data_IF_809119778523
#
_entry.id   IF_809119778523
#
_cell.length_a   1.000
_cell.length_b   1.000
_cell.length_c   1.000
_cell.angle_alpha   90.00
_cell.angle_beta   90.00
_cell.angle_gamma   90.00
#
_symmetry.space_group_name_H-M   'P 1'
#
loop_
_entity.id
_entity.type
_entity.pdbx_description
1 polymer ?
#
# COMPACT_ATOMS: atom_id res chain seq x y z
N UNK A 1 -14.71 32.04 -3.33
CA UNK A 1 -14.20 31.12 -4.23
C UNK A 1 -13.69 29.59 -3.33
N UNK A 2 -14.59 29.01 -3.02
CA UNK A 2 -14.48 27.39 -2.11
C UNK A 2 -13.04 26.92 -2.82
N UNK A 3 -12.00 26.94 -2.61
CA UNK A 3 -10.90 26.08 -3.05
C UNK A 3 -11.01 24.65 -2.47
N UNK A 4 -12.02 23.92 -3.24
CA UNK A 4 -12.31 22.49 -2.53
C UNK A 4 -10.33 22.26 -2.33
N UNK A 5 -9.95 21.64 -0.79
CA UNK A 5 -8.77 21.36 -0.50
C UNK A 5 -8.55 19.29 -1.30
N UNK A 6 -7.88 19.70 -2.22
CA UNK A 6 -6.85 18.28 -2.67
C UNK A 6 -6.96 17.29 -1.19
N UNK A 7 -7.83 16.26 -1.61
CA UNK A 7 -7.79 15.52 -0.78
C UNK A 7 -6.74 14.34 -1.42
N UNK A 8 -4.87 13.85 -1.20
CA UNK A 8 -4.65 12.77 -1.42
C UNK A 8 -4.96 11.50 -1.69
N UNK A 9 -5.37 11.08 -3.15
CA UNK A 9 -6.09 9.35 -2.88
C UNK A 9 -4.87 8.44 -2.93
N UNK A 10 -4.51 7.91 -1.85
CA UNK A 10 -3.39 6.64 -2.08
C UNK A 10 -4.19 5.44 -2.00
N UNK A 11 -3.68 4.64 -2.57
CA UNK A 11 -3.64 3.29 -3.25
C UNK A 11 -2.74 1.83 -2.25
N UNK A 12 -2.84 1.99 -0.90
CA UNK A 12 -2.48 0.53 -0.33
C UNK A 12 -2.54 -0.45 -0.68
N UNK A 13 -1.39 -1.45 -0.72
CA UNK A 13 -1.23 -2.58 -1.87
C UNK A 13 0.02 -3.16 -0.77
N UNK A 14 -0.19 -4.34 -0.71
CA UNK A 14 0.69 -5.55 0.36
C UNK A 14 0.42 -6.71 0.02
N UNK A 15 0.83 -7.76 0.35
CA UNK A 15 0.39 -9.55 0.32
C UNK A 15 -0.61 -9.52 1.52
N UNK A 16 -1.35 -9.95 1.30
CA UNK A 16 -2.41 -10.85 2.33
C UNK A 16 -1.48 -12.32 3.22
N UNK A 17 -1.92 -12.22 4.19
CA UNK A 17 -1.23 -12.36 5.07
C UNK A 17 -1.69 -13.84 6.14
N UNK A 18 -2.68 -14.45 4.92
CA UNK A 18 -2.87 -16.10 4.62
C UNK A 18 -1.65 -16.80 4.25
N UNK A 19 -0.54 -16.24 3.64
CA UNK A 19 0.75 -16.54 3.30
C UNK A 19 1.64 -17.78 4.01
N UNK A 20 2.24 -18.24 3.67
CA UNK A 20 3.12 -18.73 4.76
C UNK A 20 4.40 -17.74 4.76
N UNK A 21 4.08 -17.14 5.83
CA UNK A 21 4.80 -15.86 6.21
C UNK A 21 6.47 -16.44 7.38
N UNK A 22 7.59 -16.08 6.84
CA UNK A 22 8.08 -16.43 7.74
C UNK A 22 8.73 -16.49 8.60
N UNK A 23 9.04 -16.94 9.83
CA UNK A 23 8.99 -16.55 11.61
C UNK A 23 9.49 -15.60 11.80
N UNK A 24 10.95 -14.82 11.21
CA UNK A 24 11.45 -14.08 11.31
C UNK A 24 10.41 -12.62 11.02
N UNK A 25 9.57 -12.99 10.04
CA UNK A 25 8.43 -11.70 9.35
C UNK A 25 7.65 -11.61 10.46
N UNK A 26 7.12 -12.94 11.59
CA UNK A 26 6.60 -12.54 12.74
C UNK A 26 7.15 -11.50 13.65
N UNK A 27 7.93 -11.41 13.94
CA UNK A 27 9.02 -10.31 14.90
C UNK A 27 9.30 -9.24 14.01
N UNK A 28 8.81 -8.77 13.26
CA UNK A 28 8.60 -7.78 12.41
C UNK A 28 7.08 -7.31 12.51
N UNK A 29 6.65 -7.89 12.48
CA UNK A 29 4.97 -7.76 12.91
C UNK A 29 4.49 -7.51 14.60
N UNK A 30 3.87 -6.57 15.03
CA UNK A 30 3.07 -6.30 16.02
C UNK A 30 2.32 -7.73 16.37
N UNK A 31 2.44 -8.14 17.65
CA UNK A 31 1.38 -9.54 18.06
C UNK A 31 0.13 -9.50 17.45
N UNK A 32 -0.84 -8.63 17.27
CA UNK A 32 -1.83 -7.93 17.38
C UNK A 32 -2.95 -7.79 16.05
N UNK A 33 -2.99 -8.86 15.12
CA UNK A 33 -3.92 -8.51 14.04
C UNK A 33 -5.62 -8.85 14.51
N UNK A 34 -5.90 -7.59 15.63
CA UNK A 34 -7.49 -7.26 15.98
C UNK A 34 -7.54 -6.54 14.75
N UNK A 35 -8.94 -7.10 13.67
CA UNK A 35 -9.30 -6.20 13.15
C UNK A 35 -9.79 -4.66 13.36
N UNK A 36 -10.15 -4.43 14.46
CA UNK A 36 -9.92 -2.79 15.35
C UNK A 36 -8.62 -2.03 14.94
N UNK A 37 -7.22 -2.94 15.00
CA UNK A 37 -6.33 -2.11 14.75
C UNK A 37 -5.94 -1.76 12.94
N UNK A 38 -6.47 -2.62 12.07
CA UNK A 38 -6.80 -2.73 10.71
C UNK A 38 -7.28 -1.25 10.33
N UNK A 39 -8.66 -0.90 10.81
CA UNK A 39 -10.18 0.20 11.17
C UNK A 39 -9.08 1.24 11.82
N UNK A 40 -8.57 1.30 12.76
CA UNK A 40 -7.51 2.31 13.38
C UNK A 40 -6.65 2.51 12.47
N UNK A 41 -6.18 1.81 12.05
CA UNK A 41 -4.82 2.78 11.33
C UNK A 41 -5.41 3.10 9.93
N UNK A 42 -6.60 2.73 9.38
CA UNK A 42 -7.18 3.25 7.74
C UNK A 42 -8.09 4.80 8.63
N UNK A 43 -8.59 4.57 10.22
CA UNK A 43 -9.48 5.53 10.12
C UNK A 43 -7.87 6.93 10.27
N UNK A 44 -6.87 6.57 11.28
CA UNK A 44 -5.97 7.73 10.98
C UNK A 44 -5.95 8.59 9.70
N UNK A 45 -5.67 7.96 8.60
CA UNK A 45 -5.05 8.27 7.30
C UNK A 45 -6.21 9.08 7.17
N UNK A 46 -7.41 8.50 7.18
CA UNK A 46 -9.05 9.36 7.05
C UNK A 46 -8.86 10.15 7.75
N UNK A 47 -8.67 10.69 8.79
CA UNK A 47 -8.79 11.51 9.68
C UNK A 47 -7.64 12.76 9.62
N UNK A 48 -6.50 12.41 8.75
CA UNK A 48 -5.21 13.25 8.33
C UNK A 48 -5.93 13.53 7.10
N UNK A 49 -6.70 13.46 6.10
CA UNK A 49 -7.19 14.09 5.20
C UNK A 49 -7.07 12.80 3.99
N UNK A 50 -6.38 12.05 3.74
CA UNK A 50 -6.16 11.27 2.54
C UNK A 50 -7.31 9.91 2.46
N UNK A 51 -7.53 10.28 0.99
CA UNK A 51 -8.07 9.44 0.60
C UNK A 51 -7.59 8.11 0.43
N UNK A 52 -8.19 6.83 0.95
CA UNK A 52 -7.73 5.76 1.14
C UNK A 52 -8.20 4.30 0.77
N UNK A 53 -7.99 3.73 -0.30
CA UNK A 53 -8.58 2.66 -1.14
C UNK A 53 -7.44 1.74 -0.67
N UNK A 54 -7.81 0.47 -0.11
CA UNK A 54 -6.73 -0.69 0.22
C UNK A 54 -7.05 -2.32 -0.79
N UNK A 55 -6.37 -2.79 -1.44
CA UNK A 55 -6.48 -4.17 -1.57
C UNK A 55 -5.00 -5.27 -1.71
N UNK A 56 -5.28 -6.11 -0.79
CA UNK A 56 -3.99 -7.25 -0.25
C UNK A 56 -4.01 -8.18 -2.01
N UNK A 57 -2.79 -8.35 -2.62
CA UNK A 57 -2.93 -9.50 -2.97
C UNK A 57 -1.90 -10.97 -2.67
N UNK A 58 -2.37 -12.06 -3.39
CA UNK A 58 -2.08 -13.27 -2.78
C UNK A 58 -1.23 -13.95 -3.62
N UNK A 59 -0.34 -14.84 -2.87
CA UNK A 59 1.21 -15.07 -3.11
C UNK A 59 1.05 -16.58 -3.95
N UNK A 60 -0.39 -16.91 -3.79
CA UNK A 60 -1.33 -18.22 -4.78
C UNK A 60 -1.01 -17.44 -5.95
N UNK A 61 -1.89 -16.13 -6.33
CA UNK A 61 -2.24 -16.12 -7.49
C UNK A 61 -1.86 -14.58 -8.06
N UNK A 62 -0.34 -14.71 -8.17
CA UNK A 62 0.14 -13.08 -8.18
C UNK A 62 -0.39 -12.52 -9.48
N UNK A 63 -0.40 -13.22 -10.89
CA UNK A 63 -0.71 -12.81 -11.82
C UNK A 63 -2.07 -11.62 -11.74
N UNK A 64 -2.96 -12.54 -11.13
CA UNK A 64 -4.34 -12.05 -10.40
C UNK A 64 -4.25 -10.44 -9.44
N UNK A 65 -3.17 -10.50 -8.87
CA UNK A 65 -3.18 -9.66 -8.49
C UNK A 65 -2.17 -8.25 -8.84
N UNK A 66 -1.96 -8.55 -9.81
CA UNK A 66 -0.96 -7.48 -11.08
C UNK A 66 -1.74 -7.07 -11.95
N UNK A 67 -2.87 -7.83 -12.42
CA UNK A 67 -4.13 -7.84 -13.70
C UNK A 67 -5.20 -6.92 -12.57
N UNK A 68 -5.17 -6.47 -11.37
CA UNK A 68 -6.09 -5.79 -10.77
C UNK A 68 -5.23 -4.72 -10.11
N UNK A 69 -4.28 -4.94 -10.23
CA UNK A 69 -3.47 -3.77 -10.24
C UNK A 69 -3.27 -2.15 -11.06
N UNK A 70 -3.12 -3.16 -12.30
CA UNK A 70 -3.19 -2.30 -13.64
C UNK A 70 -4.35 -1.83 -14.01
N UNK A 71 -5.40 -2.68 -14.23
CA UNK A 71 -7.03 -2.28 -13.81
C UNK A 71 -7.06 -0.64 -12.89
N UNK A 72 -7.07 -0.83 -12.14
CA UNK A 72 -6.99 -0.02 -10.92
C UNK A 72 -6.55 1.44 -11.22
N UNK A 73 -5.12 1.03 -11.42
CA UNK A 73 -4.46 2.21 -12.09
C UNK A 73 -4.95 2.91 -13.18
N UNK A 74 -5.57 1.86 -14.14
CA UNK A 74 -6.09 2.55 -15.54
C UNK A 74 -7.42 3.29 -15.30
N UNK A 75 -8.04 2.67 -14.21
CA UNK A 75 -9.23 3.75 -14.12
C UNK A 75 -9.80 4.79 -12.95
N UNK A 76 -8.22 4.77 -11.74
CA UNK A 76 -8.18 5.62 -11.11
C UNK A 76 -7.06 6.55 -10.64
N UNK A 77 -6.68 7.67 -11.13
CA UNK A 77 -5.22 8.41 -10.44
C UNK A 77 -5.40 8.37 -8.79
N UNK A 78 -4.50 7.69 -8.78
CA UNK A 78 -3.95 7.96 -7.13
C UNK A 78 -2.60 8.48 -6.97
N UNK A 79 -2.83 9.59 -6.42
CA UNK A 79 -1.42 10.57 -5.76
C UNK A 79 -0.57 9.67 -5.64
N UNK A 80 -0.70 8.29 -4.74
CA UNK A 80 0.34 7.69 -3.82
C UNK A 80 -0.16 6.70 -4.07
N UNK A 81 0.82 5.41 -4.01
CA UNK A 81 0.66 3.99 -4.33
C UNK A 81 1.96 3.26 -2.68
N UNK A 82 1.07 3.05 -2.13
CA UNK A 82 2.02 2.45 -1.16
C UNK A 82 1.68 0.82 -1.03
N UNK A 83 3.29 0.41 -1.34
CA UNK A 83 3.80 -1.34 -1.13
C UNK A 83 4.14 -1.68 0.66
N UNK A 84 3.27 -2.20 1.13
CA UNK A 84 3.40 -2.98 1.97
C UNK A 84 4.86 -3.81 2.57
N UNK A 85 5.34 -4.02 3.55
CA UNK A 85 6.71 -5.03 3.85
C UNK A 85 6.15 -6.24 3.42
N UNK A 86 4.75 -6.57 3.45
CA UNK A 86 4.90 -8.04 3.00
C UNK A 86 5.35 -8.73 1.42
N UNK A 87 5.57 -7.55 0.57
CA UNK A 87 6.20 -7.90 -0.50
C UNK A 87 7.45 -7.66 -0.33
N UNK A 88 7.86 -6.71 0.18
CA UNK A 88 9.21 -5.94 0.25
C UNK A 88 10.28 -7.50 1.13
N UNK A 89 10.14 -7.18 2.33
CA UNK A 89 10.77 -7.92 3.12
C UNK A 89 10.81 -9.87 3.34
N UNK A 90 10.38 -10.22 2.33
CA UNK A 90 10.07 -11.91 2.50
C UNK A 90 11.00 -12.09 0.95
N UNK A 91 12.32 -12.42 0.99
CA UNK A 91 12.67 -12.91 -0.17
C UNK A 91 12.09 -13.65 -1.57
N UNK A 92 11.31 -14.49 -1.12
CA UNK A 92 10.54 -15.37 -1.99
C UNK A 92 9.40 -14.21 -2.93
N UNK A 93 9.09 -12.97 -2.35
CA UNK A 93 8.21 -11.98 -3.00
C UNK A 93 9.18 -11.44 -3.35
N UNK A 94 10.34 -11.52 -4.13
CA UNK A 94 11.03 -10.36 -4.41
C UNK A 94 10.55 -10.21 -6.20
N UNK A 95 10.40 -10.70 -7.00
CA UNK A 95 9.78 -10.80 -8.29
C UNK A 95 8.87 -10.08 -8.16
N UNK A 96 7.73 -10.58 -7.33
CA UNK A 96 6.50 -10.15 -7.44
C UNK A 96 6.77 -8.73 -6.62
N UNK A 97 6.94 -8.12 -6.29
CA UNK A 97 7.12 -6.75 -5.50
C UNK A 97 7.96 -6.03 -6.70
N UNK A 98 9.15 -6.86 -7.20
CA UNK A 98 9.64 -6.05 -9.09
C UNK A 98 8.25 -5.56 -10.06
N UNK A 99 7.00 -6.94 -9.92
CA UNK A 99 6.68 -6.64 -11.12
C UNK A 99 5.29 -5.48 -10.00
N UNK A 100 4.51 -5.43 -8.68
CA UNK A 100 4.23 -4.37 -8.44
C UNK A 100 4.78 -3.05 -8.94
N UNK A 101 6.01 -2.53 -8.66
CA UNK A 101 6.72 -1.64 -8.94
C UNK A 101 6.41 -1.13 -9.86
N UNK A 102 6.73 -2.23 -11.27
CA UNK A 102 6.95 -1.72 -12.33
C UNK A 102 5.83 -1.47 -13.26
N UNK A 103 4.29 -1.87 -12.19
CA UNK A 103 3.09 -1.84 -13.33
C UNK A 103 2.68 -0.52 -12.48
N UNK A 104 2.88 0.01 -11.44
CA UNK A 104 2.96 1.20 -10.94
C UNK A 104 3.42 2.11 -11.60
N UNK A 105 4.80 2.07 -11.69
CA UNK A 105 5.35 2.74 -12.79
C UNK A 105 5.03 3.15 -13.82
N UNK A 106 4.75 2.23 -14.66
CA UNK A 106 4.38 2.27 -16.19
C UNK A 106 2.72 2.65 -16.57
N UNK A 107 2.03 2.13 -15.21
CA UNK A 107 0.71 2.95 -15.72
C UNK A 107 0.19 4.03 -14.78
N UNK A 108 1.12 4.35 -13.66
CA UNK A 108 1.04 5.19 -12.99
C UNK A 108 2.22 6.76 -12.85
N UNK A 109 2.86 6.76 -13.82
CA UNK A 109 3.77 7.53 -13.59
C UNK A 109 4.29 8.84 -13.03
N UNK A 110 2.73 9.52 -12.50
CA UNK A 110 2.90 10.36 -11.70
C UNK A 110 2.25 10.13 -10.12
N UNK A 111 2.25 8.94 -9.37
CA UNK A 111 1.94 8.64 -8.55
C UNK A 111 3.06 8.26 -7.62
N UNK A 112 3.34 9.22 -6.54
CA UNK A 112 4.46 8.53 -5.53
C UNK A 112 4.38 7.30 -5.12
N UNK A 113 5.54 6.86 -5.35
CA UNK A 113 5.52 5.41 -4.34
C UNK A 113 5.86 5.39 -3.10
N UNK A 114 5.13 4.62 -2.33
CA UNK A 114 5.44 4.37 -0.58
C UNK A 114 5.86 3.65 -0.25
N UNK A 115 6.71 3.90 0.52
CA UNK A 115 6.73 2.00 1.26
C UNK A 115 7.13 2.59 2.87
N UNK A 116 5.98 1.76 3.38
CA UNK A 116 5.73 1.72 5.14
C UNK A 116 7.04 0.70 5.62
N UNK A 117 7.03 1.32 7.22
CA UNK A 117 8.77 0.31 7.53
C UNK A 117 7.62 -1.10 8.09
N UNK A 118 6.39 -1.26 8.28
CA UNK A 118 5.34 -1.94 8.89
C UNK A 118 4.13 -1.68 9.23
N UNK A 119 3.46 -2.51 10.11
CA UNK A 119 2.50 -2.43 10.35
C UNK A 119 2.12 -1.17 11.27
N UNK A 120 1.38 -0.75 10.50
CA UNK A 120 1.14 0.65 11.48
C UNK A 120 1.82 1.99 11.22
N UNK A 121 2.61 1.94 10.30
CA UNK A 121 3.53 2.99 9.89
C UNK A 121 3.10 3.58 8.32
N UNK A 122 1.90 3.22 8.07
CA UNK A 122 1.48 3.59 6.57
C UNK A 122 1.37 5.06 6.29
N UNK A 123 0.93 6.11 7.85
CA UNK A 123 1.02 7.46 7.80
C UNK A 123 2.48 7.93 8.04
N UNK A 124 3.25 7.34 8.58
CA UNK A 124 4.46 7.93 8.68
C UNK A 124 5.12 8.09 7.27
N UNK A 125 4.89 7.16 6.40
CA UNK A 125 5.51 6.73 4.82
C UNK A 125 4.87 8.34 3.97
N UNK A 126 3.48 8.51 4.10
CA UNK A 126 2.36 9.64 3.76
C UNK A 126 3.31 11.06 4.46
N UNK A 127 3.33 11.34 5.64
CA UNK A 127 4.22 12.59 6.13
C UNK A 127 5.74 12.86 5.39
N UNK A 128 6.25 11.18 5.44
CA UNK A 128 7.96 11.51 4.61
C UNK A 128 7.88 11.94 3.17
N UNK A 129 6.76 12.14 2.71
CA UNK A 129 6.25 12.21 1.65
C UNK A 129 5.37 13.56 1.10
N UNK A 130 4.96 13.80 1.95
CA UNK A 130 4.10 15.03 1.69
C UNK A 130 3.82 15.85 0.56
N UNK A 131 4.96 16.61 0.79
CA UNK A 131 5.12 17.97 -0.62
C UNK A 131 4.71 16.91 -2.15
N UNK A 132 5.35 15.87 -1.84
CA UNK A 132 5.06 14.45 -2.95
C UNK A 132 3.74 14.77 -3.80
N UNK A 133 2.91 14.24 -2.41
CA UNK A 133 1.43 14.20 -2.68
C UNK A 133 1.03 15.42 -3.00
N UNK A 134 0.69 16.40 -2.21
CA UNK A 134 0.02 17.71 -2.31
C UNK A 134 0.24 18.69 -3.69
#
# INVERSE_FOLDING_TARGET
MSTTTHKPKILMTGLDTNANIPPYFRSLRHPSRNQSQHQRRRARCKDAGYDVTIYFMYDQNPQKGLDWLEAKLKETHFDGIMVGVGLRLIPEQTVFYEHVVNVARKTSPGSVLLFNEGPGKNYDAMQRNKESLE
#
